data_IF_666205226317
#
_entry.id   IF_666205226317
#
_cell.length_a   1.000
_cell.length_b   1.000
_cell.length_c   1.000
_cell.angle_alpha   90.00
_cell.angle_beta   90.00
_cell.angle_gamma   90.00
#
_symmetry.space_group_name_H-M   'P 1'
#
loop_
_entity.id
_entity.type
_entity.pdbx_description
1 polymer ?
#
# COMPACT_ATOMS: atom_id res chain seq x y z
N UNK A 1 12.91 -15.63 -1.33
CA UNK A 1 14.06 -14.27 -0.70
C UNK A 1 13.42 -13.71 0.61
N UNK A 2 14.20 -13.57 1.83
CA UNK A 2 13.71 -12.97 3.02
C UNK A 2 13.52 -11.63 2.09
N UNK A 3 12.38 -10.87 2.98
CA UNK A 3 12.22 -9.33 2.72
C UNK A 3 13.21 -8.54 3.94
N UNK A 4 13.80 -7.25 2.72
CA UNK A 4 15.05 -6.45 3.42
C UNK A 4 14.18 -5.47 4.33
N UNK A 5 13.10 -5.12 4.35
CA UNK A 5 12.06 -4.42 4.64
C UNK A 5 10.98 -4.45 4.55
N UNK A 6 9.84 -3.81 5.39
CA UNK A 6 8.49 -3.46 5.38
C UNK A 6 7.78 -1.97 5.60
N UNK A 7 6.77 -1.70 4.25
CA UNK A 7 6.12 -0.75 4.51
C UNK A 7 4.87 -1.11 5.32
N UNK A 8 4.39 -0.02 5.62
CA UNK A 8 2.77 0.35 6.21
C UNK A 8 2.06 1.15 5.43
N UNK A 9 0.94 0.23 4.49
CA UNK A 9 0.00 1.44 4.10
C UNK A 9 -1.36 1.15 4.25
N UNK A 10 -2.05 1.70 3.97
CA UNK A 10 -3.56 2.20 4.70
C UNK A 10 -4.22 2.03 3.19
N UNK A 11 -5.06 1.01 3.37
CA UNK A 11 -6.30 0.59 2.20
C UNK A 11 -7.51 1.00 2.93
N UNK A 12 -8.23 1.94 2.24
CA UNK A 12 -9.33 2.25 2.25
C UNK A 12 -10.42 1.22 1.44
N UNK A 13 -11.41 0.58 1.90
CA UNK A 13 -13.09 0.32 0.49
C UNK A 13 -13.90 0.63 0.92
N UNK A 14 -14.33 1.62 -0.26
CA UNK A 14 -16.07 1.75 -0.36
C UNK A 14 -16.76 1.69 -1.32
N UNK A 15 -18.07 1.88 -1.20
CA UNK A 15 -18.81 1.36 -2.15
C UNK A 15 -19.21 3.25 -3.26
N UNK A 16 -19.06 2.74 -4.52
CA UNK A 16 -19.06 4.01 -5.22
C UNK A 16 -20.31 3.09 -6.74
N UNK A 17 -21.29 3.64 -6.67
CA UNK A 17 -22.63 3.11 -6.96
C UNK A 17 -22.34 1.20 -7.02
N UNK A 18 -22.50 0.57 -8.54
CA UNK A 18 -22.16 -0.90 -8.05
C UNK A 18 -20.91 -1.29 -8.21
N UNK A 19 -19.57 -0.66 -8.12
CA UNK A 19 -18.21 -1.09 -7.62
C UNK A 19 -18.18 -0.84 -6.13
N UNK A 20 -17.07 -1.90 -5.96
CA UNK A 20 -16.22 -1.41 -4.88
C UNK A 20 -15.00 -0.66 -5.55
N UNK A 21 -14.33 0.57 -4.56
CA UNK A 21 -12.87 1.08 -4.66
C UNK A 21 -12.25 0.62 -3.54
N UNK A 22 -11.08 0.76 -4.38
CA UNK A 22 -10.06 0.32 -2.88
C UNK A 22 -9.26 1.23 -3.53
N UNK A 23 -8.81 1.91 -2.07
CA UNK A 23 -7.57 3.02 -2.13
C UNK A 23 -6.05 2.71 -1.69
N UNK A 24 -5.13 2.97 -1.72
CA UNK A 24 -3.97 2.43 -0.97
C UNK A 24 -3.65 4.45 -0.53
N UNK A 25 -3.86 5.06 0.50
CA UNK A 25 -3.68 6.39 0.73
C UNK A 25 -2.48 6.84 0.95
N UNK A 26 -1.44 6.51 1.08
CA UNK A 26 0.43 6.31 0.56
C UNK A 26 0.73 6.82 -0.74
N UNK A 27 0.42 5.70 -1.56
CA UNK A 27 0.72 5.53 -2.41
C UNK A 27 -0.02 6.39 -3.65
N UNK A 28 -1.16 7.10 -3.11
CA UNK A 28 -2.74 7.93 -4.40
C UNK A 28 -2.80 6.95 -5.00
N UNK A 29 -2.70 5.63 -5.01
CA UNK A 29 -3.14 4.88 -5.94
C UNK A 29 -4.90 3.98 -5.55
N UNK A 30 -5.87 3.65 -6.22
CA UNK A 30 -6.90 3.13 -6.75
C UNK A 30 -7.02 2.34 -7.30
N UNK A 31 -7.95 1.53 -7.21
CA UNK A 31 -8.60 0.50 -8.18
C UNK A 31 -10.40 0.01 -8.12
N UNK A 32 -10.96 -0.76 -8.93
CA UNK A 32 -12.17 -0.73 -8.96
C UNK A 32 -12.28 -2.46 -8.66
N UNK A 33 -13.73 -2.77 -7.99
CA UNK A 33 -14.03 -4.31 -7.85
C UNK A 33 -15.33 -4.64 -7.93
N UNK A 34 -15.62 -5.83 -8.73
CA UNK A 34 -16.86 -5.83 -8.26
C UNK A 34 -17.73 -6.75 -6.92
N UNK A 35 -16.68 -6.39 -6.58
CA UNK A 35 -16.64 -6.97 -4.83
C UNK A 35 -15.07 -6.47 -4.31
N UNK A 36 -15.79 -6.55 -2.85
CA UNK A 36 -14.64 -6.41 -2.00
C UNK A 36 -13.18 -6.95 -2.02
N UNK A 37 -13.36 -8.44 -1.96
CA UNK A 37 -12.30 -8.67 -2.75
C UNK A 37 -11.48 -8.61 -4.06
N UNK A 38 -12.20 -8.45 -4.75
CA UNK A 38 -11.49 -8.09 -6.16
C UNK A 38 -10.78 -7.29 -6.03
N UNK A 39 -11.65 -5.88 -5.11
CA UNK A 39 -10.92 -4.60 -5.14
C UNK A 39 -9.33 -4.61 -4.13
N UNK A 40 -9.86 -5.32 -3.52
CA UNK A 40 -8.22 -5.90 -2.67
C UNK A 40 -7.69 -6.36 -3.43
N UNK A 41 -7.56 -7.68 -3.97
CA UNK A 41 -6.44 -8.45 -4.63
C UNK A 41 -6.05 -7.49 -5.61
N UNK A 42 -6.34 -6.45 -6.49
CA UNK A 42 -5.81 -5.48 -7.30
C UNK A 42 -5.13 -4.42 -7.20
N UNK A 43 -5.70 -3.98 -5.62
CA UNK A 43 -5.29 -3.29 -5.05
C UNK A 43 -4.05 -3.21 -4.53
N UNK A 44 -3.37 -4.48 -3.61
CA UNK A 44 -2.32 -5.65 -3.49
C UNK A 44 -1.91 -5.16 -4.84
N UNK A 45 -1.89 -5.89 -5.55
CA UNK A 45 -0.87 -6.12 -7.01
C UNK A 45 -0.35 -4.81 -7.62
N UNK A 46 -1.60 -3.83 -7.50
CA UNK A 46 -0.67 -2.07 -7.97
C UNK A 46 0.41 -1.62 -7.55
N UNK A 47 -0.33 -2.13 -6.20
CA UNK A 47 0.87 -1.13 -4.89
C UNK A 47 1.88 -1.91 -4.87
N UNK A 48 2.43 -3.49 -5.05
CA UNK A 48 3.50 -4.45 -5.52
C UNK A 48 4.13 -3.68 -6.76
N UNK A 49 3.36 -3.57 -7.75
CA UNK A 49 3.70 -3.04 -9.18
C UNK A 49 4.44 -1.86 -8.48
N UNK A 50 3.78 -0.74 -7.92
CA UNK A 50 3.93 0.42 -7.79
C UNK A 50 5.31 1.02 -7.17
N UNK A 51 5.60 0.18 -5.59
CA UNK A 51 6.48 0.05 -5.19
C UNK A 51 8.27 -0.65 -5.72
N UNK A 52 7.65 -1.62 -6.56
CA UNK A 52 8.65 -2.17 -7.47
C UNK A 52 9.36 -1.00 -8.89
N UNK A 53 8.16 -0.46 -9.28
CA UNK A 53 8.66 0.54 -10.56
C UNK A 53 9.79 1.88 -10.01
N UNK A 54 9.30 2.56 -8.98
CA UNK A 54 10.04 3.34 -8.13
C UNK A 54 11.33 2.90 -7.63
N UNK A 55 11.24 1.55 -7.57
CA UNK A 55 12.46 1.08 -7.02
C UNK A 55 13.21 1.30 -8.15
N UNK A 56 13.08 0.41 -9.70
CA UNK A 56 13.35 0.17 -11.13
C UNK A 56 13.69 1.88 -11.49
N UNK A 57 13.02 2.53 -11.02
CA UNK A 57 13.47 4.30 -11.50
C UNK A 57 14.46 5.21 -10.88
N UNK A 58 14.82 4.17 -9.43
CA UNK A 58 15.82 4.89 -8.43
C UNK A 58 14.89 6.24 -7.87
N UNK A 59 13.87 6.12 -7.74
CA UNK A 59 12.89 7.21 -6.90
C UNK A 59 11.77 6.94 -6.10
N UNK A 60 12.51 5.52 -4.86
CA UNK A 60 12.11 4.85 -3.81
C UNK A 60 12.24 5.86 -2.99
N UNK A 61 13.67 6.23 -2.55
CA UNK A 61 13.37 6.76 -1.47
C UNK A 61 13.37 8.42 -1.19
N UNK A 62 13.17 9.11 -2.70
CA UNK A 62 12.19 9.98 -2.49
C UNK A 62 11.08 10.36 -2.58
N UNK A 63 10.44 8.99 -3.12
CA UNK A 63 8.57 8.85 -2.95
C UNK A 63 8.62 8.74 -1.48
N UNK A 64 8.98 8.35 -0.92
CA UNK A 64 8.89 7.77 0.21
C UNK A 64 8.84 8.97 1.02
N UNK A 65 9.78 9.25 0.81
CA UNK A 65 10.30 11.02 1.92
C UNK A 65 8.91 11.99 1.89
N UNK A 66 9.05 12.04 0.48
CA UNK A 66 7.59 13.02 0.36
C UNK A 66 6.27 12.59 0.32
N UNK A 67 6.26 11.46 0.63
CA UNK A 67 4.34 10.96 0.81
C UNK A 67 4.68 10.38 2.20
N UNK A 68 5.84 10.29 3.35
CA UNK A 68 6.03 9.90 4.67
C UNK A 68 5.30 8.34 4.88
N UNK A 69 6.45 7.88 4.06
CA UNK A 69 6.16 5.97 3.96
C UNK A 69 7.51 5.88 4.86
N UNK A 70 7.46 5.60 6.15
CA UNK A 70 8.24 4.47 6.76
C UNK A 70 9.20 3.16 6.20
N UNK A 71 10.57 2.96 6.08
CA UNK A 71 10.71 1.76 6.20
C UNK A 71 10.98 0.81 7.47
N UNK A 72 10.46 0.20 7.57
CA UNK A 72 10.78 -0.99 9.17
C UNK A 72 11.73 -2.21 8.49
N UNK A 73 12.82 -2.35 9.14
CA UNK A 73 13.95 -3.11 8.85
C UNK A 73 13.37 -4.81 9.62
N UNK A 74 11.87 -4.32 10.41
CA UNK A 74 11.65 -5.36 10.95
C UNK A 74 9.75 -5.66 10.52
N UNK A 75 9.21 -6.76 10.37
CA UNK A 75 8.13 -7.04 10.33
C UNK A 75 7.06 -6.90 11.32
N UNK A 76 6.77 -5.17 11.19
CA UNK A 76 6.03 -4.16 12.59
C UNK A 76 4.80 -5.58 12.99
N UNK A 77 4.38 -5.27 14.57
CA UNK A 77 3.69 -6.11 15.36
C UNK A 77 2.92 -5.41 15.63
N UNK A 78 1.71 -5.51 14.93
CA UNK A 78 0.35 -4.92 15.04
C UNK A 78 0.34 -2.89 15.31
N UNK A 79 -0.34 -2.60 13.94
CA UNK A 79 -0.54 -1.20 14.48
C UNK A 79 -2.15 -0.51 14.61
N UNK A 80 -2.48 -0.27 15.40
CA UNK A 80 -3.39 0.63 15.58
C UNK A 80 -3.87 1.68 14.61
N UNK A 81 -4.44 1.79 13.57
CA UNK A 81 -4.29 2.77 12.98
C UNK A 81 -5.63 3.91 13.54
N UNK A 82 -5.96 4.48 13.80
CA UNK A 82 -7.03 5.67 14.29
C UNK A 82 -7.14 6.52 13.02
N UNK A 83 -8.08 6.43 12.14
CA UNK A 83 -8.46 6.47 10.88
C UNK A 83 -9.98 6.83 10.85
N UNK A 84 -10.30 8.05 10.48
CA UNK A 84 -11.70 8.67 10.40
C UNK A 84 -12.00 8.41 8.85
N UNK A 85 -13.24 7.79 8.58
CA UNK A 85 -14.11 7.53 7.59
C UNK A 85 -15.34 7.74 7.50
N UNK A 86 -15.88 7.79 6.05
CA UNK A 86 -17.25 7.71 6.13
C UNK A 86 -17.88 6.31 6.99
N UNK A 87 -19.36 6.27 7.20
CA UNK A 87 -19.67 5.08 8.29
C UNK A 87 -19.47 4.45 7.29
N UNK A 88 -19.58 4.21 5.88
CA UNK A 88 -19.63 2.99 5.07
C UNK A 88 -18.27 2.38 4.40
N UNK A 89 -17.27 3.02 5.19
CA UNK A 89 -15.65 2.54 4.56
C UNK A 89 -15.16 1.48 5.51
N UNK A 90 -14.56 0.76 4.84
CA UNK A 90 -13.63 -0.39 5.43
C UNK A 90 -12.36 -0.04 5.41
N UNK A 91 -11.55 0.28 6.41
CA UNK A 91 -10.03 0.43 6.45
C UNK A 91 -8.98 -0.63 7.03
N UNK A 92 -8.17 -0.83 6.92
CA UNK A 92 -7.32 -1.78 7.23
C UNK A 92 -5.66 -1.17 6.72
N UNK A 93 -5.37 -1.79 7.27
CA UNK A 93 -3.58 -1.86 7.61
C UNK A 93 -2.68 -2.67 6.83
N UNK A 94 -1.94 -2.27 5.96
CA UNK A 94 -1.21 -3.25 4.92
C UNK A 94 -0.06 -3.42 5.10
N UNK A 95 0.67 -4.70 5.50
CA UNK A 95 2.19 -4.65 5.84
C UNK A 95 2.65 -5.15 4.37
N UNK A 96 3.27 -4.53 3.71
CA UNK A 96 3.94 -4.73 2.17
C UNK A 96 5.20 -5.36 2.56
N UNK A 97 6.36 -6.93 2.46
CA UNK A 97 7.42 -6.86 2.09
C UNK A 97 7.88 -6.59 0.71
N UNK A 98 9.39 -5.91 0.87
CA UNK A 98 10.31 -4.65 0.47
C UNK A 98 11.24 -6.30 0.18
N UNK A 99 11.17 -6.59 -0.59
CA UNK A 99 12.41 -7.99 -1.13
C UNK A 99 13.82 -7.52 -1.78
N UNK A 100 13.73 -6.20 -2.94
CA UNK A 100 15.02 -5.53 -3.09
C UNK A 100 15.57 -4.27 -2.82
N UNK A 101 16.48 -3.80 -2.44
CA UNK A 101 16.93 -2.67 -2.35
C UNK A 101 18.07 -2.59 -3.32
N UNK A 102 17.81 -2.72 -4.74
CA UNK A 102 18.83 -3.07 -5.31
C UNK A 102 19.74 -1.15 -5.14
N UNK A 103 20.91 -1.56 -4.36
CA UNK A 103 22.16 -0.53 -4.11
C UNK A 103 22.92 -1.08 -5.62
N UNK A 104 22.48 -0.28 -6.20
CA UNK A 104 23.71 0.17 -7.21
C UNK A 104 24.78 0.88 -6.83
N UNK A 105 25.63 -0.01 -6.05
CA UNK A 105 26.86 0.66 -5.84
C UNK A 105 27.90 0.90 -6.73
#
# INVERSE_FOLDING_TARGET
MKPNAYVIVTFLFYKEGNRWVGQCKELGTSTFGRSIQEALERLYETVGLHLNTLEQVGERERFFHEHNITLHPHKPQGDEIRVSYEPDAFVRSYIYPIHEVLLNT
#
